data_IF_703726156527
#
_entry.id   IF_703726156527
#
_cell.length_a   1.000
_cell.length_b   1.000
_cell.length_c   1.000
_cell.angle_alpha   90.00
_cell.angle_beta   90.00
_cell.angle_gamma   90.00
#
_symmetry.space_group_name_H-M   'P 1'
#
loop_
_entity.id
_entity.type
_entity.pdbx_description
1 polymer ?
#
# COMPACT_ATOMS: atom_id res chain seq x y z
N UNK A 1 2.37 13.78 8.78
CA UNK A 1 1.74 13.03 7.60
C UNK A 1 0.87 11.93 8.38
N UNK A 2 -0.66 12.24 7.56
CA UNK A 2 -2.27 11.22 7.96
C UNK A 2 -1.95 9.72 6.92
N UNK A 3 -1.30 9.06 7.67
CA UNK A 3 -1.13 7.92 7.20
C UNK A 3 -2.35 6.47 7.76
N UNK A 4 -2.86 6.31 6.73
CA UNK A 4 -4.37 5.35 7.37
C UNK A 4 -3.83 4.13 6.60
N UNK A 5 -4.53 2.86 6.86
CA UNK A 5 -4.54 1.89 6.19
C UNK A 5 -5.95 1.00 6.33
N UNK A 6 -6.55 0.66 5.06
CA UNK A 6 -7.57 0.12 4.96
C UNK A 6 -7.88 -1.65 4.29
N UNK A 7 -8.48 -2.11 5.51
CA UNK A 7 -8.95 -3.40 5.46
C UNK A 7 -10.80 -3.80 5.51
N UNK A 8 -10.53 -4.71 4.83
CA UNK A 8 -11.34 -5.10 4.41
C UNK A 8 -12.23 -6.73 3.56
N UNK A 9 -12.81 -7.19 3.47
CA UNK A 9 -13.21 -8.15 2.58
C UNK A 9 -13.15 -7.36 1.00
N UNK A 10 -12.94 -8.19 -0.22
CA UNK A 10 -13.40 -8.09 -1.67
C UNK A 10 -14.72 -7.62 -1.56
N UNK A 11 -15.45 -6.82 -2.95
CA UNK A 11 -16.69 -6.01 -2.19
C UNK A 11 -17.26 -5.43 -1.54
N UNK A 12 -16.45 -5.13 -0.07
CA UNK A 12 -16.98 -4.57 0.80
C UNK A 12 -16.67 -2.32 0.48
N UNK A 13 -16.30 -2.35 -0.81
CA UNK A 13 -16.33 -0.90 -0.87
C UNK A 13 -14.81 0.05 -0.61
N UNK A 14 -14.00 -0.48 -0.52
CA UNK A 14 -12.89 -0.33 0.14
C UNK A 14 -12.15 0.63 -0.48
N UNK A 15 -12.19 0.50 -1.82
CA UNK A 15 -11.45 1.50 -2.80
C UNK A 15 -12.57 2.40 -3.46
N UNK A 16 -14.21 2.69 -2.89
CA UNK A 16 -14.73 3.55 -2.85
C UNK A 16 -14.33 4.66 -1.86
N UNK A 17 -14.02 3.90 -0.57
CA UNK A 17 -14.03 5.09 1.11
C UNK A 17 -12.76 5.22 0.66
N UNK A 18 -11.70 4.78 0.41
CA UNK A 18 -9.92 5.22 0.08
C UNK A 18 -10.54 6.65 -1.14
N UNK A 19 -11.01 6.53 -2.25
CA UNK A 19 -11.13 7.58 -2.73
C UNK A 19 -11.68 8.98 -2.26
N UNK A 20 -12.49 8.80 -1.72
CA UNK A 20 -13.16 9.77 -0.50
C UNK A 20 -12.23 10.82 0.20
N UNK A 21 -11.75 9.57 0.79
CA UNK A 21 -10.18 9.85 2.15
C UNK A 21 -9.06 10.69 1.13
N UNK A 22 -9.25 10.39 0.12
CA UNK A 22 -7.88 10.80 -0.58
C UNK A 22 -8.04 12.25 -1.08
N UNK A 23 -9.62 12.29 -1.27
CA UNK A 23 -10.00 13.34 -2.43
C UNK A 23 -10.22 14.59 -0.42
N UNK A 24 -10.70 14.09 0.47
CA UNK A 24 -11.04 14.93 1.61
C UNK A 24 -9.95 15.37 2.64
N UNK A 25 -9.08 14.42 2.10
CA UNK A 25 -7.33 14.87 3.23
C UNK A 25 -6.41 15.17 2.34
N UNK A 26 -6.30 15.03 0.77
CA UNK A 26 -5.14 15.38 -0.30
C UNK A 26 -4.23 14.18 0.09
N UNK A 27 -4.41 13.07 0.61
CA UNK A 27 -3.49 11.64 0.58
C UNK A 27 -2.98 11.05 -0.77
N UNK A 28 -1.91 10.40 -0.64
CA UNK A 28 -1.27 9.91 -1.89
C UNK A 28 -1.60 8.24 -1.63
N UNK A 29 -3.04 7.64 -2.89
CA UNK A 29 -3.00 6.53 -3.01
C UNK A 29 -1.66 5.76 -3.12
N UNK A 30 -1.79 4.26 -2.17
CA UNK A 30 -0.30 3.36 -2.01
C UNK A 30 -1.32 1.80 -2.17
N UNK A 31 -1.31 1.51 -3.45
CA UNK A 31 -2.13 -0.30 -3.98
C UNK A 31 -0.76 -0.90 -3.91
N UNK A 32 -0.90 -2.04 -3.27
CA UNK A 32 0.35 -2.74 -4.40
C UNK A 32 0.42 -3.16 -5.33
N UNK A 33 -1.07 -3.21 -6.07
CA UNK A 33 -1.51 -3.57 -7.47
C UNK A 33 -0.59 -2.84 -8.45
N UNK A 34 -0.73 -1.42 -8.28
CA UNK A 34 -0.62 0.01 -8.52
C UNK A 34 1.16 0.02 -9.06
N UNK A 35 0.91 0.29 -7.57
CA UNK A 35 2.53 0.18 -7.45
C UNK A 35 2.93 -0.56 -8.00
N UNK A 36 3.16 -2.15 -7.87
CA UNK A 36 4.15 -3.40 -8.57
C UNK A 36 3.83 -2.69 -9.95
N UNK A 37 2.16 -2.23 -11.20
CA UNK A 37 2.04 -2.15 -12.16
C UNK A 37 3.09 -0.81 -12.71
N UNK A 38 3.42 0.17 -11.88
CA UNK A 38 3.86 1.55 -11.98
C UNK A 38 5.37 0.85 -12.06
N UNK A 39 6.14 0.06 -11.37
CA UNK A 39 7.89 0.03 -11.01
C UNK A 39 7.64 -0.77 -12.25
N UNK A 40 7.01 -1.63 -12.40
CA UNK A 40 7.41 -2.16 -13.70
C UNK A 40 7.13 -1.31 -15.30
N UNK A 41 5.90 -1.11 -15.04
CA UNK A 41 6.25 0.04 -16.16
C UNK A 41 7.00 0.76 -16.80
N UNK A 42 7.62 1.36 -15.69
CA UNK A 42 8.76 2.19 -15.58
C UNK A 42 9.83 1.50 -15.86
N UNK A 43 10.05 0.11 -15.76
CA UNK A 43 11.24 -0.47 -15.30
C UNK A 43 12.25 -0.03 -14.82
N UNK A 44 11.95 -0.25 -13.23
CA UNK A 44 12.76 -0.10 -12.29
C UNK A 44 13.69 -1.30 -12.23
N UNK A 45 14.38 -0.77 -11.06
CA UNK A 45 15.32 -2.42 -11.05
C UNK A 45 14.60 -3.29 -10.27
N UNK A 46 13.63 -2.75 -9.01
CA UNK A 46 12.70 -3.50 -8.45
C UNK A 46 11.29 -3.72 -9.23
N UNK A 47 11.16 -3.05 -10.26
CA UNK A 47 10.14 -3.35 -11.03
C UNK A 47 10.40 -4.62 -12.26
N UNK A 48 11.33 -5.03 -12.50
CA UNK A 48 11.96 -5.78 -13.69
C UNK A 48 12.45 -7.39 -12.70
N UNK A 49 12.51 -7.10 -11.37
CA UNK A 49 12.98 -7.99 -10.65
C UNK A 49 11.17 -8.81 -10.28
N UNK A 50 10.08 -8.06 -9.94
CA UNK A 50 8.77 -8.01 -9.57
C UNK A 50 8.44 -8.45 -10.76
N UNK A 51 8.45 -8.31 -11.89
CA UNK A 51 8.12 -8.69 -13.48
C UNK A 51 8.42 -10.15 -13.33
N UNK A 52 9.53 -10.71 -13.56
CA UNK A 52 10.53 -11.92 -13.67
C UNK A 52 9.46 -12.87 -12.72
N UNK A 53 9.57 -12.71 -10.82
CA UNK A 53 9.04 -13.67 -10.17
C UNK A 53 7.34 -13.60 -10.85
N UNK A 54 6.70 -12.49 -10.89
CA UNK A 54 5.55 -12.69 -11.65
C UNK A 54 5.14 -13.89 -13.20
N UNK A 55 5.87 -13.08 -13.84
CA UNK A 55 5.73 -14.29 -15.13
C UNK A 55 6.43 -15.53 -14.67
N UNK A 56 6.82 -15.69 -14.11
CA UNK A 56 7.45 -17.14 -13.12
C UNK A 56 5.95 -17.52 -12.24
N UNK A 57 5.16 -17.25 -12.37
CA UNK A 57 3.96 -17.49 -10.99
C UNK A 57 4.65 -17.17 -9.61
N UNK A 58 5.21 -16.84 -9.30
CA UNK A 58 5.86 -16.78 -8.00
C UNK A 58 5.29 -15.29 -7.18
N UNK A 59 5.48 -15.30 -6.01
CA UNK A 59 4.52 -14.53 -5.01
C UNK A 59 5.70 -13.13 -5.05
N UNK A 60 5.87 -12.03 -5.32
CA UNK A 60 6.72 -11.14 -5.32
C UNK A 60 6.67 -11.00 -3.54
N UNK A 61 7.96 -10.95 -3.23
CA UNK A 61 8.64 -10.85 -1.91
C UNK A 61 8.28 -9.32 -1.05
N UNK A 62 7.61 -9.68 0.02
CA UNK A 62 7.53 -8.46 1.14
C UNK A 62 8.58 -7.33 1.01
N UNK A 63 9.86 -8.26 1.01
CA UNK A 63 10.73 -7.13 1.18
C UNK A 63 11.34 -6.09 -0.53
N UNK A 64 10.58 -6.69 -1.46
CA UNK A 64 10.41 -5.93 -3.05
C UNK A 64 9.35 -5.24 -2.81
N UNK A 65 8.47 -5.38 -2.08
CA UNK A 65 6.65 -4.95 -1.68
C UNK A 65 7.13 -3.78 -1.00
N UNK A 66 7.91 -3.46 0.37
CA UNK A 66 8.32 -2.55 1.16
C UNK A 66 9.48 -1.70 0.26
N UNK A 67 10.47 -2.33 0.00
CA UNK A 67 11.50 -1.00 -0.71
C UNK A 67 10.22 -0.30 -2.12
N UNK A 68 9.73 -0.70 -2.87
CA UNK A 68 8.63 0.19 -3.74
C UNK A 68 7.96 0.84 -2.68
N UNK A 69 7.29 0.52 -2.00
CA UNK A 69 6.64 1.66 -0.73
C UNK A 69 7.57 2.85 0.04
N UNK A 70 9.01 1.86 0.32
CA UNK A 70 9.79 3.61 0.39
C UNK A 70 10.50 3.99 -0.58
N UNK A 71 10.55 4.06 -1.68
CA UNK A 71 10.91 4.52 -2.67
C UNK A 71 9.76 5.81 -3.40
N UNK A 72 7.81 5.12 -3.12
CA UNK A 72 7.03 6.28 -3.21
C UNK A 72 7.11 7.28 -2.21
N UNK A 73 7.17 6.76 -0.96
CA UNK A 73 7.27 7.82 0.15
C UNK A 73 8.27 8.70 -0.14
N UNK A 74 9.62 8.20 -0.43
CA UNK A 74 10.71 9.11 -0.92
C UNK A 74 10.27 10.10 -1.89
N UNK A 75 10.10 9.56 -2.54
CA UNK A 75 9.30 10.33 -4.27
C UNK A 75 8.24 11.43 -3.59
N UNK A 76 7.46 11.29 -2.23
CA UNK A 76 6.42 12.50 -2.05
C UNK A 76 6.45 12.92 -0.98
N UNK A 77 7.61 13.37 -0.73
CA UNK A 77 8.17 13.96 1.20
C UNK A 77 7.12 15.38 1.28
N UNK A 78 6.99 16.06 0.52
CA UNK A 78 5.78 16.95 0.41
C UNK A 78 3.89 16.37 0.89
N UNK A 79 3.72 15.29 0.68
CA UNK A 79 2.47 14.79 0.74
C UNK A 79 1.87 14.95 2.36
N UNK A 80 0.61 15.20 2.31
CA UNK A 80 -0.34 15.16 3.83
C UNK A 80 -0.38 13.69 4.11
N UNK A 81 0.09 12.86 3.38
CA UNK A 81 0.10 11.38 3.90
C UNK A 81 -0.38 10.47 2.93
N UNK A 82 -0.48 9.20 3.56
CA UNK A 82 -0.77 8.20 2.49
C UNK A 82 -2.23 6.90 3.18
N UNK A 83 -2.67 6.59 2.03
CA UNK A 83 -3.63 5.55 2.46
C UNK A 83 -3.72 4.27 1.18
N UNK A 84 -2.87 3.02 2.61
CA UNK A 84 -2.13 1.60 2.37
C UNK A 84 -3.58 1.39 1.89
N UNK A 85 -3.74 0.62 1.09
CA UNK A 85 -4.86 -0.33 0.25
C UNK A 85 -4.40 -1.59 0.13
N UNK A 86 -4.82 -2.63 0.96
CA UNK A 86 -4.60 -4.00 0.63
C UNK A 86 -2.74 -4.42 1.22
N UNK A 87 -2.30 -3.20 2.25
CA UNK A 87 -1.58 -3.70 2.72
C UNK A 87 -1.53 -2.57 4.07
N UNK A 88 -0.69 -3.70 4.99
CA UNK A 88 -0.60 -4.81 5.08
C UNK A 88 -1.45 -5.71 4.98
N UNK A 89 -0.82 -7.53 4.37
CA UNK A 89 -1.93 -8.18 5.12
C UNK A 89 -1.27 -9.60 5.52
N UNK A 90 -0.32 -9.14 6.33
CA UNK A 90 0.24 -10.08 7.32
C UNK A 90 1.24 -9.70 8.14
N UNK A 91 1.13 -10.10 9.78
CA UNK A 91 2.28 -9.29 10.77
C UNK A 91 3.33 -9.11 10.20
N UNK A 92 3.95 -10.08 9.72
CA UNK A 92 5.20 -9.45 9.18
C UNK A 92 4.96 -8.86 8.59
N UNK A 93 4.37 -7.86 7.26
CA UNK A 93 4.30 -6.96 6.33
C UNK A 93 3.73 -5.62 6.96
N UNK A 94 3.12 -5.79 8.70
CA UNK A 94 2.86 -4.46 9.05
C UNK A 94 4.17 -4.29 10.25
N UNK A 95 4.78 -5.24 10.64
CA UNK A 95 6.02 -5.11 11.63
C UNK A 95 7.32 -4.14 10.51
N UNK A 96 7.30 -4.69 9.27
CA UNK A 96 8.24 -4.16 8.16
C UNK A 96 7.71 -3.06 7.76
N UNK A 97 6.43 -2.58 7.66
CA UNK A 97 6.09 -1.37 7.46
C UNK A 97 6.34 -0.29 8.61
N UNK A 98 5.86 -0.81 9.70
CA UNK A 98 6.10 0.47 11.38
C UNK A 98 7.47 0.45 11.35
N UNK A 99 8.33 -0.28 10.40
CA UNK A 99 10.08 -0.05 10.62
C UNK A 99 10.36 0.94 9.65
N UNK A 100 9.85 0.54 8.37
CA UNK A 100 10.31 2.08 7.34
C UNK A 100 9.42 2.66 7.83
N UNK A 101 8.29 3.56 8.57
CA UNK A 101 8.09 4.75 8.83
C UNK A 101 8.45 5.41 9.58
N UNK A 102 9.30 4.78 10.84
CA UNK A 102 9.90 4.71 11.82
C UNK A 102 11.35 5.50 11.51
N UNK A 103 11.85 5.04 10.22
CA UNK A 103 12.68 5.14 9.70
C UNK A 103 13.03 6.88 8.96
N UNK A 104 11.63 7.08 8.33
CA UNK A 104 11.49 8.17 7.92
C UNK A 104 10.49 8.94 8.92
N UNK A 105 10.71 8.96 10.33
CA UNK A 105 9.81 10.03 11.37
C UNK A 105 8.81 10.25 11.00
N UNK A 106 8.23 9.11 10.64
CA UNK A 106 6.28 9.05 10.45
C UNK A 106 5.87 7.46 10.89
N UNK A 107 4.93 7.73 11.19
CA UNK A 107 3.86 6.10 11.51
C UNK A 107 2.40 6.07 11.39
N UNK A 108 2.17 4.82 11.23
CA UNK A 108 0.64 4.81 11.19
C UNK A 108 -0.38 5.24 12.00
N UNK A 109 -1.18 6.33 11.53
CA UNK A 109 -1.94 7.24 12.16
C UNK A 109 -3.13 6.86 12.84
N UNK A 110 -4.04 5.42 12.08
CA UNK A 110 -4.57 4.65 12.01
C UNK A 110 -5.48 3.49 10.82
N UNK A 111 -5.90 2.72 11.51
CA UNK A 111 -6.60 1.96 10.33
C UNK A 111 -8.07 1.84 10.55
N UNK A 112 -8.45 1.39 9.16
CA UNK A 112 -9.84 2.01 9.14
C UNK A 112 -10.51 -0.17 8.43
N UNK A 113 -11.10 -0.26 9.45
CA UNK A 113 -11.95 -1.61 8.83
C UNK A 113 -12.94 -1.59 8.10
N UNK A 114 -13.27 -1.94 7.01
CA UNK A 114 -14.76 -1.95 6.49
C UNK A 114 -15.12 -3.41 7.16
N UNK A 115 -16.08 -3.41 8.06
CA UNK A 115 -17.41 -4.96 8.01
C UNK A 115 -18.42 -4.57 7.47
N UNK A 116 -18.48 -5.87 6.73
CA UNK A 116 -19.82 -6.44 5.84
C UNK A 116 -19.99 -6.98 6.01
N UNK A 117 -21.63 -7.53 6.16
CA UNK A 117 -21.91 -8.94 6.52
C UNK A 117 -21.87 -9.77 5.31
N UNK A 118 -21.59 -11.24 5.76
CA UNK A 118 -21.72 -12.27 4.54
C UNK A 118 -22.22 -12.50 3.71
N UNK A 119 -24.06 -11.83 3.97
CA UNK A 119 -24.66 -11.98 3.42
C UNK A 119 -24.71 -10.47 2.58
N UNK A 120 -24.33 -9.47 2.37
CA UNK A 120 -24.74 -8.37 2.03
C UNK A 120 -22.73 -8.58 0.69
N UNK A 121 -22.24 -9.19 0.53
CA UNK A 121 -20.74 -9.84 -0.19
C UNK A 121 -20.86 -10.30 -1.70
#
# INVERSE_FOLDING_TARGET
MLNLVLFGPPGAGKGTQSQKLIEKYGLIHLSTGDLLRGEISQGTELGLEAKKLMDEGVLVPDAVVIGMISNKLDANKEAKGFIFDGFPRTVAQAEALDSLLESKSSAISGMIALEVNDDEL
#
